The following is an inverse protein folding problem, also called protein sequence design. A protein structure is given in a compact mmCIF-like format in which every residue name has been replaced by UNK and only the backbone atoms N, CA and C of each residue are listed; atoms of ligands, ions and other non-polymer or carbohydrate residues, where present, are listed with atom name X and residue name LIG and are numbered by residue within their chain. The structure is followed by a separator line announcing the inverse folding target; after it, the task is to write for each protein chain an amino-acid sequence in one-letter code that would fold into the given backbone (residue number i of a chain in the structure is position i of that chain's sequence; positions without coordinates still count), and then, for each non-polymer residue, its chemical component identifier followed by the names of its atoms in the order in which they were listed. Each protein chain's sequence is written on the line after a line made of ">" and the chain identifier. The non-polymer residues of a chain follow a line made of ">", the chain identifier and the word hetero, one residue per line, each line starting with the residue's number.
data_IF_237078856611
#
_entry.id   IF_237078856611
#
_cell.length_a   1.000
_cell.length_b   1.000
_cell.length_c   1.000
_cell.angle_alpha   90.00
_cell.angle_beta   90.00
_cell.angle_gamma   90.00
#
_symmetry.space_group_name_H-M   'P 1'
#
loop_
_entity.id
_entity.type
_entity.pdbx_description
1 polymer ?
#
# COMPACT_ATOMS: atom_id res chain seq x y z
N UNK A 1 6.54 8.18 -23.18
CA UNK A 1 6.80 6.80 -23.07
C UNK A 1 6.15 6.05 -22.16
N UNK A 2 5.63 4.92 -22.44
CA UNK A 2 5.00 4.40 -21.45
C UNK A 2 5.79 3.06 -20.63
N UNK A 3 5.70 3.27 -19.53
CA UNK A 3 6.12 2.50 -18.64
C UNK A 3 6.16 1.07 -18.84
N UNK A 4 6.95 0.24 -19.84
CA UNK A 4 6.78 -1.19 -20.12
C UNK A 4 6.53 -2.17 -19.22
N UNK A 5 6.73 -1.61 -17.81
CA UNK A 5 6.71 -2.79 -16.72
C UNK A 5 5.39 -2.62 -16.17
N UNK A 6 4.57 -3.57 -15.78
CA UNK A 6 3.24 -3.46 -14.72
C UNK A 6 3.86 -4.44 -13.42
N UNK A 7 3.44 -3.65 -12.47
CA UNK A 7 3.22 -4.08 -11.10
C UNK A 7 2.21 -4.87 -10.76
N UNK A 8 2.36 -6.22 -9.77
CA UNK A 8 0.87 -6.64 -8.85
C UNK A 8 1.56 -6.21 -7.82
N UNK A 9 0.84 -5.56 -6.82
CA UNK A 9 0.69 -5.59 -5.54
C UNK A 9 -0.50 -6.47 -4.60
N UNK A 10 -0.02 -7.94 -3.93
CA UNK A 10 -0.84 -8.16 -3.16
C UNK A 10 -1.56 -8.02 -2.23
N UNK A 11 -2.25 -6.77 -1.93
CA UNK A 11 -2.61 -6.34 -0.77
C UNK A 11 -4.05 -7.50 -0.12
N UNK A 12 -3.59 -8.68 -0.32
CA UNK A 12 -5.19 -9.60 0.33
C UNK A 12 -4.86 -10.35 1.81
N UNK A 13 -3.77 -9.69 2.38
CA UNK A 13 -3.28 -10.68 3.84
C UNK A 13 -3.99 -9.38 4.85
N UNK A 14 -4.44 -10.41 5.94
CA UNK A 14 -5.12 -10.28 7.07
C UNK A 14 -4.23 -9.26 8.02
N UNK A 15 -2.67 -9.78 8.35
CA UNK A 15 -1.91 -8.44 8.70
C UNK A 15 -2.18 -9.60 10.71
N UNK A 16 -2.65 -10.39 10.76
CA UNK A 16 -2.91 -10.98 12.43
C UNK A 16 -1.89 -10.58 13.41
N UNK A 17 -0.57 -10.94 12.84
CA UNK A 17 0.51 -10.10 13.62
C UNK A 17 0.14 -8.57 14.59
N UNK A 18 -0.65 -7.87 13.85
CA UNK A 18 -0.77 -6.74 13.80
C UNK A 18 -2.63 -6.38 14.76
N UNK A 19 -2.92 -7.70 15.58
CA UNK A 19 -3.83 -7.84 16.32
C UNK A 19 -5.20 -7.11 16.14
N UNK A 20 -5.94 -6.27 16.68
CA UNK A 20 -7.27 -5.36 16.73
C UNK A 20 -6.74 -4.43 15.65
N UNK A 21 -5.56 -4.34 15.41
CA UNK A 21 -5.14 -2.83 14.20
C UNK A 21 -5.92 -3.22 13.05
N UNK A 22 -6.58 -4.58 12.69
CA UNK A 22 -6.77 -5.39 11.18
C UNK A 22 -8.07 -5.59 11.65
N UNK A 23 -8.79 -5.76 12.50
CA UNK A 23 -9.74 -6.28 12.96
C UNK A 23 -11.09 -6.26 11.78
N UNK A 24 -10.58 -4.60 11.66
CA UNK A 24 -11.86 -3.69 10.38
C UNK A 24 -10.44 -2.88 9.73
N UNK A 25 -9.84 -2.92 9.51
CA UNK A 25 -9.21 -2.46 8.49
C UNK A 25 -8.22 -2.91 7.77
N UNK A 26 -8.04 -3.53 6.59
CA UNK A 26 -7.23 -4.65 5.86
C UNK A 26 -5.51 -3.42 6.50
N UNK A 27 -4.67 -4.42 6.34
CA UNK A 27 -3.16 -4.24 6.89
C UNK A 27 -2.64 -2.63 5.85
N UNK A 28 -2.95 -2.98 4.08
CA UNK A 28 -2.85 -2.87 3.53
C UNK A 28 -2.90 -1.02 3.29
N UNK A 29 -3.66 -0.44 4.21
CA UNK A 29 -4.82 0.82 4.23
C UNK A 29 -4.27 1.34 5.68
N UNK A 30 -4.03 0.61 6.18
CA UNK A 30 -3.38 0.98 7.82
C UNK A 30 -2.56 2.19 7.62
N UNK A 31 -3.13 3.72 8.52
CA UNK A 31 -1.94 4.71 8.37
C UNK A 31 -0.44 4.15 8.84
N UNK A 32 0.75 4.89 7.95
CA UNK A 32 1.96 5.17 8.79
C UNK A 32 2.30 6.04 8.79
N UNK A 33 3.48 6.20 9.56
CA UNK A 33 4.19 7.42 10.19
C UNK A 33 4.67 7.90 8.52
N UNK A 34 5.30 9.32 8.74
CA UNK A 34 6.13 9.85 7.92
C UNK A 34 7.32 9.16 7.72
N UNK A 35 7.66 9.75 6.50
CA UNK A 35 9.34 9.00 6.30
C UNK A 35 10.33 9.96 6.84
N UNK A 36 10.28 10.98 7.55
CA UNK A 36 11.32 11.79 8.13
C UNK A 36 10.41 12.75 9.23
N UNK A 37 11.07 13.43 10.36
CA UNK A 37 10.51 14.36 11.06
C UNK A 37 10.31 15.63 10.42
N UNK A 38 10.90 15.80 8.98
CA UNK A 38 10.63 16.94 8.46
C UNK A 38 9.11 16.52 7.39
N UNK A 39 9.08 15.17 7.31
CA UNK A 39 7.80 14.73 6.28
C UNK A 39 6.50 14.99 7.49
N UNK A 40 5.30 15.68 7.00
CA UNK A 40 4.49 15.99 7.90
C UNK A 40 3.18 14.88 7.12
N UNK A 41 3.30 14.17 5.78
CA UNK A 41 2.75 13.63 5.06
C UNK A 41 2.27 12.07 5.70
N UNK A 42 0.78 12.39 6.01
CA UNK A 42 0.25 10.53 6.53
C UNK A 42 0.02 10.03 5.19
N UNK A 43 0.19 8.52 5.40
CA UNK A 43 -0.13 7.64 3.67
C UNK A 43 -0.66 6.20 4.57
N UNK A 44 -0.26 4.92 3.89
CA UNK A 44 -0.59 3.94 4.07
C UNK A 44 0.60 3.20 3.47
N UNK A 45 0.49 1.59 4.05
CA UNK A 45 1.58 0.86 3.25
C UNK A 45 1.29 0.87 1.90
N UNK A 46 0.00 0.43 1.37
CA UNK A 46 -0.38 0.77 -0.31
C UNK A 46 -0.34 1.99 -0.85
N UNK A 47 -0.72 2.83 -0.28
CA UNK A 47 -0.10 4.40 -1.07
C UNK A 47 1.22 4.21 -1.33
N UNK A 48 1.89 4.31 -0.49
CA UNK A 48 3.87 4.40 -0.30
C UNK A 48 4.23 3.54 -1.27
N UNK A 49 3.59 2.02 -1.52
CA UNK A 49 4.21 1.47 -2.82
C UNK A 49 4.04 1.78 -3.95
N UNK A 50 2.43 2.71 -4.28
CA UNK A 50 2.23 2.66 -5.36
C UNK A 50 2.92 4.12 -5.96
N UNK A 51 3.11 5.10 -4.69
CA UNK A 51 3.88 6.30 -4.93
C UNK A 51 5.51 6.06 -5.55
N UNK A 52 5.92 4.76 -4.51
CA UNK A 52 7.54 4.61 -5.06
C UNK A 52 7.64 3.95 -6.59
N UNK A 53 6.53 3.17 -6.77
CA UNK A 53 6.27 2.12 -7.96
C UNK A 53 6.04 3.61 -9.63
N UNK A 54 5.46 4.36 -9.05
CA UNK A 54 5.25 5.39 -9.63
C UNK A 54 6.38 6.73 -9.68
N UNK A 55 7.23 6.54 -8.65
CA UNK A 55 8.26 7.66 -9.20
C UNK A 55 9.46 6.83 -9.91
N UNK A 56 9.48 5.32 -9.72
CA UNK A 56 10.31 4.42 -10.28
C UNK A 56 9.59 4.10 -12.22
N UNK A 57 9.09 5.20 -12.57
CA UNK A 57 8.39 4.95 -13.72
C UNK A 57 7.74 3.73 -14.32
N UNK A 58 6.89 3.32 -13.20
CA UNK A 58 6.04 1.88 -13.02
C UNK A 58 4.27 2.77 -13.17
N UNK A 59 3.64 2.98 -14.43
CA UNK A 59 2.36 3.46 -14.38
C UNK A 59 1.58 2.61 -14.16
N UNK A 60 1.17 1.56 -14.56
CA UNK A 60 0.41 0.38 -14.66
C UNK A 60 0.68 -0.57 -13.03
N UNK A 61 -0.10 0.04 -12.19
CA UNK A 61 -0.15 -0.86 -11.10
C UNK A 61 -1.61 -1.92 -10.71
N UNK A 62 -1.62 -3.18 -10.76
CA UNK A 62 -2.32 -3.57 -10.63
C UNK A 62 -2.68 -3.98 -8.68
N UNK A 63 -3.60 -4.06 -8.28
CA UNK A 63 -3.47 -4.07 -6.83
C UNK A 63 -4.51 -5.42 -6.76
N UNK A 64 -4.50 -6.50 -5.79
CA UNK A 64 -5.01 -7.41 -5.49
C UNK A 64 -5.79 -7.05 -4.27
N UNK A 65 -6.72 -7.36 -4.09
CA UNK A 65 -7.70 -7.47 -2.64
C UNK A 65 -8.19 -8.78 -1.82
N UNK A 66 -8.25 -9.06 -1.20
CA UNK A 66 -9.01 -9.87 -0.17
C UNK A 66 -9.65 -10.09 1.08
N UNK A 67 -8.67 -9.69 1.94
CA UNK A 67 -9.45 -9.59 3.62
C UNK A 67 -9.68 -7.72 3.60
N UNK A 68 -11.21 -8.34 4.39
CA UNK A 68 -12.60 -7.23 3.93
C UNK A 68 -12.42 -6.33 2.84
N UNK A 69 -13.00 -7.00 2.17
CA UNK A 69 -12.96 -7.00 0.44
C UNK A 69 -14.76 -6.74 0.20
N UNK A 70 -15.35 -7.34 0.71
CA UNK A 70 -17.22 -7.24 0.94
C UNK A 70 -17.22 -5.42 1.50
#
# INVERSE_FOLDING_TARGET
>A
MAAPYQAVILAAGRGDRLSEKTDLTPKSILPIGPRSLADRTETSFLERQVRLLKAAGVDHVVVVIGYLRE
#
